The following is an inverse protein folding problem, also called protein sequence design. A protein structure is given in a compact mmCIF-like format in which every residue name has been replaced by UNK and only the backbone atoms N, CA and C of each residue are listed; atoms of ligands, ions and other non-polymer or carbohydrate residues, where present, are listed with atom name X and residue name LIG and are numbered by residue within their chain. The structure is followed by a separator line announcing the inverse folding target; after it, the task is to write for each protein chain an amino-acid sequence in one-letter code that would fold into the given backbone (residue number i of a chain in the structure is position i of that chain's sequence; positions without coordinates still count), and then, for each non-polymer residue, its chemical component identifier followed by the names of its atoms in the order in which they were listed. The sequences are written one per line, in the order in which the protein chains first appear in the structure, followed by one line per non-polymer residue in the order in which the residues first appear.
data_IF_971976529845
#
_entry.id   IF_971976529845
#
_cell.length_a   1.000
_cell.length_b   1.000
_cell.length_c   1.000
_cell.angle_alpha   90.00
_cell.angle_beta   90.00
_cell.angle_gamma   90.00
#
_symmetry.space_group_name_H-M   'P 1'
#
loop_
_entity.id
_entity.type
_entity.pdbx_description
1 polymer ?
#
# COMPACT_ATOMS: atom_id res chain seq x y z
N UNK A 1 13.06 6.04 0.56
CA UNK A 1 14.40 5.57 0.70
C UNK A 1 15.06 6.98 0.06
N UNK A 2 16.81 6.96 1.01
CA UNK A 2 17.80 8.14 0.67
C UNK A 2 18.10 7.85 -1.32
N UNK A 3 18.09 8.42 -1.65
CA UNK A 3 18.05 8.83 -3.73
C UNK A 3 19.40 9.90 -3.42
N UNK A 4 20.12 8.78 -4.53
CA UNK A 4 21.64 9.42 -4.72
C UNK A 4 21.43 10.72 -5.58
N UNK A 5 22.60 11.59 -5.62
CA UNK A 5 22.52 12.66 -6.99
C UNK A 5 23.45 12.44 -7.65
N UNK A 6 23.60 12.69 -8.69
CA UNK A 6 24.80 12.87 -10.01
C UNK A 6 25.47 14.28 -9.22
N UNK A 7 26.63 14.44 -9.12
CA UNK A 7 27.50 15.37 -8.71
C UNK A 7 28.42 15.38 -9.87
N UNK A 8 28.85 17.25 -9.75
CA UNK A 8 29.22 17.61 -11.36
C UNK A 8 30.65 16.55 -11.75
N UNK A 9 31.51 16.18 -11.17
CA UNK A 9 32.59 15.26 -11.63
C UNK A 9 32.20 13.47 -11.99
N UNK A 10 30.98 13.54 -12.07
CA UNK A 10 29.95 12.28 -12.29
C UNK A 10 30.03 11.24 -11.31
N UNK A 11 29.97 11.43 -9.98
CA UNK A 11 29.79 10.78 -9.26
C UNK A 11 28.41 10.97 -8.45
N UNK A 12 27.86 9.84 -8.02
CA UNK A 12 26.51 10.24 -6.88
C UNK A 12 27.04 9.91 -5.35
N UNK A 13 26.41 10.89 -5.42
CA UNK A 13 26.42 11.27 -3.83
C UNK A 13 25.20 11.76 -2.80
N UNK A 14 25.45 11.87 -2.01
CA UNK A 14 23.73 12.43 -0.44
C UNK A 14 25.14 12.87 0.74
N UNK A 15 23.91 13.49 1.33
CA UNK A 15 24.51 13.72 2.66
C UNK A 15 23.36 12.98 3.73
N UNK A 16 24.07 12.58 4.48
CA UNK A 16 23.13 12.20 5.38
C UNK A 16 23.19 12.49 6.92
N UNK A 17 22.09 12.30 7.90
CA UNK A 17 22.75 13.22 9.53
C UNK A 17 22.36 11.88 10.04
N UNK A 18 22.99 11.26 10.73
CA UNK A 18 22.99 10.25 11.54
C UNK A 18 23.62 10.36 12.83
N UNK A 19 22.45 9.60 13.84
CA UNK A 19 23.91 9.76 15.58
C UNK A 19 24.60 8.77 15.59
N UNK A 20 26.33 9.91 16.14
CA UNK A 20 27.11 9.43 15.98
C UNK A 20 27.31 7.98 17.46
N UNK A 21 28.13 7.02 16.24
CA UNK A 21 28.66 5.95 17.15
C UNK A 21 27.46 4.77 16.90
N UNK A 22 26.22 5.16 16.42
CA UNK A 22 25.14 4.24 15.71
C UNK A 22 25.80 3.61 14.57
N UNK A 23 25.53 2.05 14.60
CA UNK A 23 26.08 0.94 13.45
C UNK A 23 24.72 0.69 12.64
N UNK A 24 25.38 1.30 11.17
CA UNK A 24 24.09 1.35 10.33
C UNK A 24 25.15 0.07 9.41
N UNK A 25 23.64 -0.57 9.14
CA UNK A 25 24.00 -1.52 7.39
C UNK A 25 23.39 -0.94 6.49
N UNK A 26 23.98 -0.70 5.14
CA UNK A 26 23.50 -0.24 4.29
C UNK A 26 23.91 -0.86 2.74
N UNK A 27 23.62 -0.73 1.58
CA UNK A 27 23.50 -1.26 0.34
C UNK A 27 23.28 -0.16 -0.99
N UNK A 28 23.81 -0.10 -2.08
CA UNK A 28 23.09 0.40 -3.37
C UNK A 28 22.51 -0.23 -4.15
N UNK A 29 21.75 0.05 -4.69
CA UNK A 29 20.45 -0.01 -5.41
C UNK A 29 20.02 0.26 -6.72
N UNK A 30 19.61 -0.17 -7.76
CA UNK A 30 19.01 0.85 -8.45
C UNK A 30 17.62 0.12 -8.57
N UNK A 31 17.07 -0.47 -7.74
CA UNK A 31 15.57 -0.87 -7.29
C UNK A 31 15.18 -0.78 -5.60
N UNK A 32 15.41 -1.87 -5.63
CA UNK A 32 15.24 -2.12 -3.57
C UNK A 32 16.18 -2.95 -3.03
N UNK A 33 16.29 -3.27 -1.94
CA UNK A 33 17.05 -4.19 -1.32
C UNK A 33 17.50 -5.76 -1.67
N UNK A 34 16.29 -6.24 -2.85
CA UNK A 34 16.75 -7.24 -2.95
C UNK A 34 16.60 -7.59 -4.89
N UNK A 35 15.79 -6.85 -5.27
CA UNK A 35 15.34 -6.63 -6.76
C UNK A 35 16.49 -5.12 -7.07
N UNK A 36 17.78 -5.54 -8.46
CA UNK A 36 18.65 -5.00 -8.48
C UNK A 36 19.53 -4.43 -7.51
N UNK A 37 19.83 -4.81 -6.23
CA UNK A 37 20.77 -4.72 -5.35
C UNK A 37 22.11 -5.08 -5.96
N UNK A 38 22.68 -4.04 -5.18
CA UNK A 38 24.32 -4.38 -5.32
C UNK A 38 24.57 -5.98 -5.14
N UNK A 39 25.45 -6.41 -6.17
CA UNK A 39 25.88 -8.30 -5.70
C UNK A 39 27.46 -7.90 -5.55
N UNK A 40 28.41 -9.10 -4.72
CA UNK A 40 29.49 -9.23 -5.06
C UNK A 40 29.81 -9.70 -5.96
N UNK A 41 31.36 -9.61 -6.58
CA UNK A 41 31.70 -10.74 -7.09
C UNK A 41 31.23 -12.22 -7.52
N UNK A 42 31.13 -12.83 -6.02
CA UNK A 42 30.80 -13.99 -6.13
C UNK A 42 29.02 -13.77 -6.34
N UNK A 43 28.52 -13.43 -6.42
CA UNK A 43 26.90 -13.16 -6.70
C UNK A 43 25.54 -13.11 -5.40
N UNK A 44 26.80 -13.37 -4.43
CA UNK A 44 26.19 -12.44 -3.14
C UNK A 44 25.14 -11.14 -3.07
N UNK A 45 24.66 -10.67 -2.42
CA UNK A 45 24.38 -9.03 -2.39
C UNK A 45 25.33 -8.53 -1.27
N UNK A 46 26.25 -7.55 -1.79
CA UNK A 46 26.61 -6.36 -1.38
C UNK A 46 26.15 -5.72 -0.06
N UNK A 47 26.31 -6.40 0.94
CA UNK A 47 26.05 -5.71 2.44
C UNK A 47 27.03 -4.80 3.58
N UNK A 48 27.15 -3.40 3.03
CA UNK A 48 28.34 -2.50 3.51
C UNK A 48 27.85 -2.22 5.11
N UNK A 49 28.55 -1.61 5.80
CA UNK A 49 28.48 -1.55 7.19
C UNK A 49 29.45 -0.19 7.91
N UNK A 50 28.70 0.35 8.45
CA UNK A 50 29.77 1.47 9.06
C UNK A 50 28.80 2.02 10.87
N UNK A 51 30.63 2.43 11.68
CA UNK A 51 30.14 2.79 13.38
C UNK A 51 30.05 4.12 12.63
N UNK A 52 28.96 4.88 12.51
CA UNK A 52 29.12 6.41 12.44
C UNK A 52 29.79 7.55 13.54
N UNK A 53 30.51 8.23 12.90
CA UNK A 53 31.53 9.18 13.15
C UNK A 53 31.16 10.03 14.01
N UNK A 54 31.56 10.49 15.42
CA UNK A 54 31.53 11.49 15.82
C UNK A 54 32.11 13.26 15.35
N UNK A 55 32.73 12.97 14.40
CA UNK A 55 32.70 13.85 13.50
C UNK A 55 32.05 13.56 11.77
N UNK A 56 32.17 14.59 11.47
CA UNK A 56 31.69 14.92 9.71
C UNK A 56 32.45 13.90 9.08
N UNK A 57 32.20 12.99 8.48
CA UNK A 57 33.21 12.23 7.23
C UNK A 57 32.69 11.58 6.13
N UNK A 58 33.54 11.72 5.04
CA UNK A 58 33.02 11.40 3.83
C UNK A 58 33.37 9.69 3.44
N UNK A 59 32.18 9.35 2.78
CA UNK A 59 32.56 7.61 2.73
C UNK A 59 32.20 7.77 1.53
N UNK A 60 33.72 6.64 0.55
CA UNK A 60 34.09 6.73 -0.80
C UNK A 60 33.73 5.26 -1.21
N UNK A 61 32.11 4.81 -1.98
CA UNK A 61 32.40 3.18 -2.12
C UNK A 61 32.24 3.42 -3.92
N UNK A 62 32.65 2.00 -4.43
CA UNK A 62 32.45 1.66 -5.55
C UNK A 62 31.72 0.35 -6.34
N UNK A 63 31.26 0.67 -6.50
CA UNK A 63 29.81 -0.45 -6.91
C UNK A 63 30.77 -1.69 -7.51
N UNK A 64 30.49 -2.94 -6.72
CA UNK A 64 30.93 -3.86 -7.39
C UNK A 64 30.43 -4.62 -8.35
N UNK A 65 29.15 -4.74 -8.78
CA UNK A 65 28.40 -5.55 -9.42
C UNK A 65 26.57 -4.88 -9.45
N UNK A 66 26.40 -4.85 -10.90
CA UNK A 66 24.71 -5.20 -10.57
C UNK A 66 24.02 -5.73 -11.30
N UNK A 67 24.88 -6.83 -12.38
CA UNK A 67 24.84 -8.17 -11.98
C UNK A 67 25.53 -9.23 -12.65
N UNK A 68 25.36 -10.43 -11.79
CA UNK A 68 26.28 -11.39 -11.92
C UNK A 68 26.00 -12.81 -12.46
N UNK A 69 26.19 -13.72 -13.06
CA UNK A 69 25.57 -14.79 -14.30
C UNK A 69 25.62 -14.93 -15.13
N UNK A 70 24.84 -15.77 -15.43
CA UNK A 70 24.93 -15.93 -17.11
C UNK A 70 23.32 -15.20 -18.00
N UNK A 71 22.80 -15.26 -16.79
CA UNK A 71 21.43 -14.70 -17.27
C UNK A 71 21.27 -13.28 -17.99
N UNK A 72 21.01 -12.95 -18.72
CA UNK A 72 21.01 -11.42 -19.27
C UNK A 72 19.41 -10.33 -18.61
N UNK A 73 19.71 -9.72 -18.40
CA UNK A 73 18.78 -8.22 -17.80
C UNK A 73 17.71 -8.35 -18.70
N UNK A 74 16.20 -8.48 -17.97
CA UNK A 74 14.80 -8.44 -18.63
C UNK A 74 14.61 -7.15 -18.72
N UNK A 75 14.22 -6.58 -19.85
CA UNK A 75 13.54 -5.09 -20.05
C UNK A 75 12.36 -4.94 -20.68
N UNK A 76 11.46 -4.29 -19.62
CA UNK A 76 10.09 -3.96 -19.53
C UNK A 76 9.67 -2.54 -20.20
N UNK A 77 9.42 -2.61 -21.58
CA UNK A 77 9.33 -1.43 -22.35
C UNK A 77 7.63 -1.46 -22.76
N UNK A 78 7.16 -0.41 -22.06
CA UNK A 78 5.42 -0.10 -21.73
C UNK A 78 5.43 0.87 -22.40
N UNK A 79 3.68 0.70 -22.77
CA UNK A 79 2.91 2.32 -23.65
C UNK A 79 2.05 2.10 -22.33
N UNK A 80 1.77 3.55 -21.99
CA UNK A 80 0.44 3.80 -21.02
C UNK A 80 -1.07 4.81 -21.68
N UNK A 81 -2.33 4.59 -21.92
CA UNK A 81 -3.16 5.21 -21.79
C UNK A 81 -2.95 6.99 -21.74
N UNK A 82 -3.67 7.62 -22.76
CA UNK A 82 -3.05 8.74 -22.52
C UNK A 82 -3.81 9.40 -21.94
N UNK A 83 -4.83 9.01 -20.96
CA UNK A 83 -5.62 9.50 -19.42
C UNK A 83 -4.91 9.22 -18.65
N UNK A 84 -3.53 8.50 -18.54
CA UNK A 84 -2.60 8.21 -17.08
C UNK A 84 -2.29 9.91 -16.23
N UNK A 85 -2.71 10.07 -15.45
CA UNK A 85 -2.66 11.50 -14.86
C UNK A 85 -1.27 11.75 -14.80
N UNK A 86 -0.67 13.26 -15.51
CA UNK A 86 0.58 13.50 -15.55
C UNK A 86 1.41 13.58 -13.91
N UNK A 87 0.42 13.90 -13.19
CA UNK A 87 1.18 13.96 -11.83
C UNK A 87 1.66 12.80 -11.00
N UNK A 88 0.83 11.21 -11.91
CA UNK A 88 1.61 10.26 -11.12
C UNK A 88 2.47 9.25 -11.98
N UNK A 89 3.42 8.26 -11.23
CA UNK A 89 4.13 7.45 -11.86
C UNK A 89 3.71 6.70 -12.04
N UNK A 90 4.32 5.44 -12.83
CA UNK A 90 3.99 4.28 -12.89
C UNK A 90 4.88 3.32 -12.20
N UNK A 91 4.80 2.28 -11.67
CA UNK A 91 5.26 1.36 -10.95
C UNK A 91 5.13 -0.56 -11.26
N UNK A 92 6.45 -0.89 -11.28
CA UNK A 92 6.27 -2.39 -11.68
C UNK A 92 6.19 -2.99 -10.03
N UNK A 93 5.77 -4.10 -10.09
CA UNK A 93 5.59 -5.12 -9.00
C UNK A 93 6.08 -6.55 -9.21
N UNK A 94 6.96 -6.98 -8.45
CA UNK A 94 7.19 -8.70 -9.06
C UNK A 94 6.62 -9.53 -7.88
N UNK A 95 6.07 -10.87 -8.20
CA UNK A 95 5.97 -12.19 -7.41
C UNK A 95 6.68 -13.33 -7.36
N UNK A 96 7.95 -13.33 -6.96
CA UNK A 96 8.79 -14.76 -7.00
C UNK A 96 7.88 -15.68 -5.82
N UNK A 97 7.57 -15.12 -4.94
CA UNK A 97 6.94 -16.21 -3.87
C UNK A 97 6.00 -15.66 -3.65
N UNK A 98 5.00 -14.22 -3.51
CA UNK A 98 4.29 -13.24 -2.85
C UNK A 98 4.56 -11.72 -3.53
N UNK A 99 3.55 -11.04 -3.47
CA UNK A 99 3.59 -9.68 -3.93
C UNK A 99 5.16 -8.90 -3.09
N UNK A 100 5.74 -8.62 -3.97
CA UNK A 100 7.06 -7.63 -3.11
C UNK A 100 6.56 -6.11 -3.25
N UNK A 101 7.35 -5.02 -2.64
CA UNK A 101 7.16 -4.13 -2.62
C UNK A 101 7.44 -3.21 -4.23
N UNK A 102 6.29 -2.76 -4.38
CA UNK A 102 6.69 -2.07 -6.04
C UNK A 102 7.66 -1.24 -6.33
N UNK A 103 8.03 -0.98 -7.64
CA UNK A 103 9.33 -0.26 -7.96
C UNK A 103 8.98 0.42 -9.36
N UNK A 104 9.29 1.95 -8.88
CA UNK A 104 9.41 2.86 -9.97
C UNK A 104 9.67 2.70 -11.21
N UNK A 105 8.91 3.10 -12.36
CA UNK A 105 9.38 2.59 -13.52
C UNK A 105 10.36 3.99 -14.05
N UNK A 106 11.08 4.09 -15.06
CA UNK A 106 11.54 4.90 -15.41
C UNK A 106 10.47 6.02 -16.53
N UNK A 107 10.32 7.10 -16.33
CA UNK A 107 9.70 7.62 -17.73
C UNK A 107 10.70 7.93 -18.72
N UNK A 108 10.42 7.74 -20.06
CA UNK A 108 10.86 8.12 -21.05
C UNK A 108 9.98 9.30 -22.13
N UNK A 109 9.19 10.04 -21.56
CA UNK A 109 8.61 10.59 -22.56
C UNK A 109 7.07 9.99 -22.84
N UNK A 110 6.17 11.15 -23.02
CA UNK A 110 4.85 11.01 -23.78
C UNK A 110 4.09 9.88 -22.61
N UNK A 111 3.89 8.35 -23.32
CA UNK A 111 3.36 7.19 -22.35
C UNK A 111 4.19 6.27 -22.59
N UNK A 112 5.59 6.31 -22.41
CA UNK A 112 6.19 5.26 -22.36
C UNK A 112 7.05 5.47 -21.29
N UNK A 113 6.88 4.06 -21.04
CA UNK A 113 7.78 3.77 -19.94
C UNK A 113 8.54 2.07 -19.52
N UNK A 114 9.73 2.54 -18.79
CA UNK A 114 10.89 1.55 -18.59
C UNK A 114 11.20 0.91 -17.46
N UNK A 115 11.41 -0.74 -17.27
CA UNK A 115 12.06 -0.75 -15.97
C UNK A 115 13.30 -1.77 -16.57
N UNK A 116 14.38 -2.42 -15.89
CA UNK A 116 15.38 -2.94 -16.53
C UNK A 116 15.59 -3.96 -15.29
N UNK A 117 15.29 -4.92 -15.61
CA UNK A 117 15.62 -6.04 -14.17
C UNK A 117 16.96 -6.59 -14.51
N UNK A 118 17.99 -6.54 -13.62
CA UNK A 118 19.23 -7.15 -13.46
C UNK A 118 19.69 -8.20 -12.81
N UNK A 119 19.30 -8.11 -11.09
CA UNK A 119 18.99 -9.13 -10.59
C UNK A 119 17.77 -9.48 -9.82
N UNK A 120 17.73 -10.34 -8.54
CA UNK A 120 18.40 -11.38 -8.95
C UNK A 120 17.90 -12.43 -9.52
N UNK A 121 18.41 -12.86 -10.86
CA UNK A 121 17.60 -13.16 -12.16
C UNK A 121 17.84 -15.26 -12.23
N UNK A 122 19.02 -15.76 -11.53
CA UNK A 122 19.77 -16.21 -11.22
C UNK A 122 18.83 -17.35 -9.97
N UNK A 123 18.67 -16.64 -8.83
CA UNK A 123 17.85 -17.48 -7.41
C UNK A 123 16.28 -17.32 -7.78
N UNK A 124 15.96 -16.76 -9.43
CA UNK A 124 14.03 -17.32 -9.21
C UNK A 124 13.85 -17.88 -10.86
N UNK A 125 13.28 -18.94 -10.77
CA UNK A 125 13.02 -19.62 -12.44
C UNK A 125 11.94 -18.72 -13.00
N UNK A 126 11.05 -18.40 -12.33
CA UNK A 126 10.06 -18.00 -12.96
C UNK A 126 9.08 -16.84 -12.07
N UNK A 127 8.95 -15.48 -12.64
CA UNK A 127 7.95 -14.61 -11.38
C UNK A 127 7.08 -14.20 -12.13
N UNK A 128 5.85 -13.76 -11.16
CA UNK A 128 4.61 -13.12 -11.41
C UNK A 128 5.29 -11.41 -11.89
N UNK A 129 4.44 -11.02 -12.56
CA UNK A 129 4.88 -9.32 -12.52
C UNK A 129 3.18 -8.75 -13.13
N UNK A 130 3.06 -7.32 -12.51
CA UNK A 130 2.32 -6.27 -12.73
C UNK A 130 2.72 -5.18 -13.20
N UNK A 131 1.62 -3.74 -13.29
CA UNK A 131 2.28 -2.64 -13.65
C UNK A 131 0.92 -1.87 -12.59
N UNK A 132 1.07 -0.73 -12.38
CA UNK A 132 0.30 -0.11 -11.43
C UNK A 132 0.77 1.59 -11.80
N UNK A 133 -0.29 2.08 -10.83
CA UNK A 133 0.15 3.51 -10.41
C UNK A 133 0.77 3.50 -9.07
N UNK A 134 1.38 4.93 -8.82
CA UNK A 134 2.00 5.19 -7.69
C UNK A 134 2.37 4.51 -6.62
N UNK A 135 2.82 3.12 -7.00
CA UNK A 135 3.07 2.11 -6.08
C UNK A 135 1.47 1.30 -5.21
N UNK A 136 0.51 1.78 -5.85
CA UNK A 136 -0.93 1.11 -5.33
C UNK A 136 -0.60 0.07 -6.53
N UNK A 137 -0.46 -0.70 -6.16
CA UNK A 137 -0.44 -2.35 -6.36
C UNK A 137 -1.82 -3.04 -6.26
N UNK A 138 -2.92 -3.90 -6.61
CA UNK A 138 -3.47 -4.65 -5.97
C UNK A 138 -5.19 -3.26 -6.16
N UNK A 139 -4.83 -2.22 -5.94
CA UNK A 139 -5.78 -1.29 -5.97
C UNK A 139 -5.79 -0.41 -7.44
N UNK A 140 -4.53 0.10 -8.24
CA UNK A 140 -4.40 0.89 -9.47
C UNK A 140 -3.66 -0.02 -10.61
N UNK A 141 -3.57 -0.83 -10.44
CA UNK A 141 -3.52 -2.09 -11.59
C UNK A 141 -3.79 -1.86 -13.19
N UNK A 142 -2.68 -2.35 -14.26
CA UNK A 142 -3.16 -2.70 -15.16
C UNK A 142 -4.96 -3.74 -15.19
N UNK A 143 -5.86 -3.54 -15.75
CA UNK A 143 -6.72 -4.12 -15.64
C UNK A 143 -6.46 -5.64 -15.60
N UNK A 144 -5.87 -6.19 -16.47
CA UNK A 144 -5.24 -7.51 -16.90
C UNK A 144 -4.80 -8.21 -15.90
N UNK A 145 -4.51 -7.49 -14.61
CA UNK A 145 -3.93 -8.18 -13.51
C UNK A 145 -4.18 -7.56 -12.23
N UNK A 146 -5.49 -6.95 -12.38
CA UNK A 146 -6.11 -6.11 -10.82
C UNK A 146 -6.21 -7.14 -9.75
N UNK A 147 -5.87 -6.73 -8.56
CA UNK A 147 -6.60 -7.09 -7.08
C UNK A 147 -5.55 -7.76 -6.56
N UNK A 148 -5.39 -8.30 -4.83
CA UNK A 148 -4.54 -9.18 -4.55
C UNK A 148 -4.50 -10.20 -4.98
N UNK A 149 -5.40 -11.44 -5.57
CA UNK A 149 -5.38 -12.81 -5.88
C UNK A 149 -5.12 -13.46 -7.36
N UNK A 150 -4.39 -12.26 -7.75
CA UNK A 150 -4.01 -11.99 -9.59
C UNK A 150 -2.53 -12.50 -9.14
N UNK A 151 -1.74 -13.53 -10.33
CA UNK A 151 -0.29 -13.98 -10.33
C UNK A 151 -0.19 -12.97 -11.46
N UNK A 152 -0.44 -12.16 -12.07
CA UNK A 152 0.07 -11.45 -13.23
C UNK A 152 0.72 -12.08 -14.13
N UNK A 153 1.01 -11.15 -15.16
CA UNK A 153 1.99 -11.65 -15.89
C UNK A 153 3.13 -12.65 -15.67
N UNK A 154 3.71 -13.25 -16.36
CA UNK A 154 4.59 -14.12 -16.38
C UNK A 154 6.17 -13.90 -16.80
N UNK A 155 7.19 -13.83 -15.67
CA UNK A 155 8.93 -14.04 -16.80
C UNK A 155 9.09 -15.06 -16.43
N UNK A 156 10.51 -14.91 -17.24
CA UNK A 156 11.29 -16.22 -17.12
C UNK A 156 12.79 -15.87 -17.22
N UNK A 157 13.77 -15.89 -16.27
CA UNK A 157 15.12 -15.71 -17.05
C UNK A 157 15.93 -16.23 -17.81
N UNK A 158 16.49 -15.96 -18.85
CA UNK A 158 17.27 -16.72 -19.78
C UNK A 158 18.68 -16.09 -20.05
N UNK A 159 19.62 -16.70 -20.36
CA UNK A 159 20.96 -16.32 -20.95
C UNK A 159 20.64 -15.52 -22.10
N UNK A 160 19.63 -15.39 -22.95
CA UNK A 160 19.76 -14.53 -23.87
C UNK A 160 18.64 -13.43 -23.63
N UNK A 161 18.84 -11.93 -23.90
CA UNK A 161 18.22 -10.69 -23.13
C UNK A 161 16.89 -10.91 -23.83
N UNK A 162 15.84 -10.33 -22.94
CA UNK A 162 14.81 -10.52 -23.34
C UNK A 162 13.61 -9.22 -22.94
N UNK A 163 13.12 -8.90 -23.89
CA UNK A 163 12.23 -7.41 -23.62
C UNK A 163 10.63 -7.48 -24.25
N UNK A 164 9.83 -7.31 -23.16
CA UNK A 164 8.72 -7.02 -22.84
C UNK A 164 7.95 -6.12 -23.26
N UNK A 165 8.11 -5.97 -24.80
CA UNK A 165 7.21 -4.58 -25.30
C UNK A 165 5.69 -5.22 -24.76
N UNK A 166 5.23 -3.88 -23.98
CA UNK A 166 3.99 -4.26 -23.28
C UNK A 166 2.94 -3.18 -23.85
N UNK A 167 1.41 -3.05 -23.78
CA UNK A 167 0.73 -1.66 -23.34
C UNK A 167 -0.44 -1.94 -22.61
N UNK A 168 -0.13 -1.13 -21.53
CA UNK A 168 -1.84 -1.11 -20.45
C UNK A 168 -2.65 -0.21 -21.48
N UNK A 169 -3.78 -0.93 -21.28
CA UNK A 169 -5.07 -1.00 -22.11
C UNK A 169 -5.71 0.34 -21.37
N UNK A 170 -5.74 0.41 -19.67
CA UNK A 170 -6.40 0.83 -18.87
C UNK A 170 -5.63 0.75 -17.55
N UNK A 171 -6.09 1.26 -16.49
CA UNK A 171 -6.30 1.37 -15.34
C UNK A 171 -7.20 1.42 -14.12
N UNK A 172 -7.22 0.10 -13.79
CA UNK A 172 -8.40 0.24 -12.56
C UNK A 172 -8.67 1.45 -11.77
N UNK A 173 -9.99 1.41 -11.50
CA UNK A 173 -10.74 2.28 -11.44
C UNK A 173 -10.50 4.24 -11.52
N UNK A 174 -9.46 3.96 -12.96
CA UNK A 174 -9.48 5.02 -13.80
C UNK A 174 -10.54 5.37 -14.98
N UNK A 175 -11.50 5.82 -14.69
CA UNK A 175 -12.46 5.98 -15.76
C UNK A 175 -11.71 7.19 -16.87
N UNK A 176 -11.43 6.06 -18.11
CA UNK A 176 -11.58 7.42 -19.41
C UNK A 176 -12.16 8.70 -19.67
N UNK A 177 -11.70 9.62 -19.17
CA UNK A 177 -12.35 10.76 -19.46
C UNK A 177 -13.57 11.08 -20.31
N UNK A 178 -14.90 10.48 -19.77
CA UNK A 178 -16.05 10.52 -20.06
C UNK A 178 -16.30 11.67 -19.74
N UNK A 179 -16.98 12.41 -21.34
CA UNK A 179 -17.41 13.44 -21.56
C UNK A 179 -18.66 13.36 -20.59
N UNK A 180 -18.53 13.41 -19.84
CA UNK A 180 -20.01 13.63 -18.35
C UNK A 180 -20.73 14.97 -18.99
N UNK A 181 -21.74 14.36 -19.98
CA UNK A 181 -22.63 15.33 -20.65
C UNK A 181 -23.29 16.28 -19.24
N UNK A 182 -23.04 17.48 -19.70
CA UNK A 182 -23.60 18.48 -18.81
C UNK A 182 -24.60 18.11 -18.26
N UNK A 183 -24.53 17.81 -16.82
CA UNK A 183 -26.07 17.29 -16.24
C UNK A 183 -26.79 18.45 -16.00
N UNK A 184 -27.98 19.01 -16.65
CA UNK A 184 -28.93 19.81 -16.21
C UNK A 184 -28.93 19.96 -14.77
N UNK A 185 -28.85 20.90 -14.43
CA UNK A 185 -28.69 21.00 -12.88
C UNK A 185 -30.07 21.45 -12.66
N UNK A 186 -31.05 20.91 -12.39
CA UNK A 186 -32.23 21.31 -11.36
C UNK A 186 -31.65 22.01 -10.34
N UNK A 187 -32.26 23.17 -10.11
CA UNK A 187 -32.33 23.84 -8.75
C UNK A 187 -31.17 23.31 -7.95
N UNK A 188 -29.50 23.52 -7.66
CA UNK A 188 -28.75 23.13 -6.27
C UNK A 188 -29.58 23.86 -5.30
N UNK A 189 -29.75 22.80 -4.18
CA UNK A 189 -30.46 23.09 -2.76
C UNK A 189 -29.33 23.49 -2.14
N UNK A 190 -28.91 24.59 -1.49
CA UNK A 190 -27.66 24.81 -0.87
C UNK A 190 -28.18 23.97 0.24
N UNK A 191 -27.47 23.49 0.78
CA UNK A 191 -27.57 22.46 2.00
C UNK A 191 -26.95 23.51 3.48
N UNK A 192 -27.40 23.07 4.61
CA UNK A 192 -26.86 23.74 5.79
C UNK A 192 -25.68 23.03 5.68
N UNK A 193 -24.79 23.72 7.32
CA UNK A 193 -23.92 23.58 7.62
C UNK A 193 -23.69 21.79 8.57
N UNK A 194 -24.76 21.66 8.97
CA UNK A 194 -25.02 19.84 9.50
C UNK A 194 -24.60 18.68 8.56
N UNK A 195 -24.87 19.20 6.88
CA UNK A 195 -24.74 18.38 6.35
C UNK A 195 -23.45 17.37 5.70
N UNK A 196 -23.57 16.18 5.24
CA UNK A 196 -22.20 15.92 5.73
C UNK A 196 -21.64 15.69 4.21
N UNK A 197 -21.15 16.38 3.13
CA UNK A 197 -20.58 15.91 1.86
C UNK A 197 -19.32 15.18 1.85
N UNK A 198 -18.92 13.46 2.15
CA UNK A 198 -17.68 12.66 2.76
C UNK A 198 -17.24 12.10 1.81
N UNK A 199 -15.97 11.89 1.96
CA UNK A 199 -15.32 10.82 1.22
C UNK A 199 -14.41 9.71 1.83
N UNK A 200 -15.11 8.76 1.43
CA UNK A 200 -14.61 7.33 2.36
C UNK A 200 -13.35 6.75 1.90
N UNK A 201 -11.96 6.72 2.58
CA UNK A 201 -10.90 6.55 2.04
C UNK A 201 -11.03 5.02 1.95
N UNK A 202 -10.13 3.95 1.23
CA UNK A 202 -10.34 2.59 0.99
C UNK A 202 -9.87 2.05 2.62
N UNK A 203 -10.01 0.80 2.47
CA UNK A 203 -9.44 -0.09 3.75
C UNK A 203 -8.22 -0.93 3.63
N UNK A 204 -7.76 -0.77 2.41
CA UNK A 204 -6.22 -1.05 2.47
C UNK A 204 -5.01 -0.37 2.27
N UNK A 205 -4.53 0.13 3.61
CA UNK A 205 -3.21 0.64 3.63
C UNK A 205 -2.28 -0.10 3.16
N UNK A 206 -1.24 1.02 2.61
CA UNK A 206 0.00 0.73 2.10
C UNK A 206 1.18 1.72 3.22
N UNK A 207 2.33 1.24 3.12
CA UNK A 207 3.13 2.26 3.60
C UNK A 207 4.04 3.53 2.64
N UNK A 208 3.12 3.41 1.52
CA UNK A 208 3.50 4.55 0.09
C UNK A 208 2.07 5.71 -0.15
N UNK A 209 1.56 4.99 0.84
CA UNK A 209 0.23 6.18 1.66
C UNK A 209 0.66 7.55 2.44
N UNK A 210 1.99 6.98 3.41
CA UNK A 210 2.46 8.66 3.55
C UNK A 210 3.15 9.77 2.35
N UNK A 211 3.63 9.29 1.89
CA UNK A 211 4.02 10.51 0.61
C UNK A 211 2.51 10.74 0.15
N UNK A 212 2.08 10.26 -0.30
CA UNK A 212 0.88 10.60 -1.03
C UNK A 212 -0.14 11.40 -0.23
N UNK A 213 -0.28 11.16 0.87
CA UNK A 213 -1.85 11.78 1.82
C UNK A 213 -2.01 13.44 1.67
N UNK A 214 -0.83 13.85 1.45
CA UNK A 214 -0.66 15.44 1.20
C UNK A 214 -1.65 15.94 -0.16
N UNK A 215 -0.98 15.05 -0.91
CA UNK A 215 -1.95 15.39 -2.35
C UNK A 215 -3.32 14.80 -2.56
N UNK A 216 -3.54 13.55 -1.76
CA UNK A 216 -4.61 12.93 -1.47
C UNK A 216 -5.82 13.89 -1.01
N UNK A 217 -5.44 14.65 0.23
CA UNK A 217 -6.56 15.32 0.99
C UNK A 217 -6.68 16.48 0.03
N UNK A 218 -5.44 17.22 -0.47
CA UNK A 218 -5.94 18.42 -1.24
C UNK A 218 -6.87 17.82 -2.53
N UNK A 219 -7.05 16.91 -3.04
CA UNK A 219 -7.49 16.19 -4.27
C UNK A 219 -9.15 16.31 -3.44
N UNK A 220 -9.34 15.93 -2.25
CA UNK A 220 -10.61 15.49 -1.55
C UNK A 220 -11.55 16.91 -1.05
N UNK A 221 -10.44 17.61 -0.77
CA UNK A 221 -10.90 18.81 -0.54
C UNK A 221 -11.34 19.76 -1.90
N UNK A 222 -10.86 19.73 -2.72
CA UNK A 222 -10.56 20.19 -4.34
C UNK A 222 -12.00 19.90 -4.57
N UNK A 223 -12.71 18.68 -4.05
CA UNK A 223 -14.17 18.60 -4.64
C UNK A 223 -15.30 19.33 -4.03
N UNK A 224 -14.79 19.72 -2.92
CA UNK A 224 -15.92 20.51 -1.87
C UNK A 224 -16.41 19.61 -0.96
N UNK A 225 -15.57 18.64 -0.66
CA UNK A 225 -16.34 17.47 0.45
C UNK A 225 -15.67 18.57 1.83
N UNK A 226 -16.44 17.85 2.51
CA UNK A 226 -16.38 18.64 4.03
C UNK A 226 -16.11 17.64 5.20
N UNK A 227 -16.14 16.55 4.84
CA UNK A 227 -15.28 15.57 5.36
C UNK A 227 -14.41 14.70 5.13
N UNK A 228 -13.97 13.88 5.90
CA UNK A 228 -12.65 12.84 5.23
C UNK A 228 -13.11 11.86 5.79
N UNK A 229 -13.57 10.63 6.05
CA UNK A 229 -13.56 9.08 6.78
C UNK A 229 -12.59 8.51 6.68
N UNK A 230 -11.49 8.73 7.43
CA UNK A 230 -10.15 7.55 7.40
C UNK A 230 -10.47 6.20 7.99
N UNK A 231 -10.00 4.99 7.36
CA UNK A 231 -10.26 3.60 7.60
C UNK A 231 -9.00 2.78 7.88
N UNK A 232 -8.20 3.38 9.46
CA UNK A 232 -7.52 2.70 9.86
C UNK A 232 -7.88 1.11 9.83
N UNK A 233 -6.90 0.54 9.95
CA UNK A 233 -7.81 -1.21 10.08
C UNK A 233 -6.45 -1.71 10.97
N UNK A 234 -6.59 -2.86 11.77
CA UNK A 234 -6.36 -4.46 12.10
C UNK A 234 -6.48 -5.47 11.72
N UNK A 235 -5.36 -6.54 11.22
CA UNK A 235 -5.14 -7.76 10.73
C UNK A 235 -5.90 -8.60 12.14
N UNK A 236 -6.36 -9.56 11.33
CA UNK A 236 -6.80 -10.78 12.01
C UNK A 236 -5.37 -11.81 11.58
N UNK A 237 -4.92 -12.29 12.55
CA UNK A 237 -3.51 -13.05 12.34
C UNK A 237 -3.83 -14.36 12.80
N UNK A 238 -5.41 -14.97 13.86
CA UNK A 238 -5.24 -15.94 13.84
C UNK A 238 -6.72 -15.92 14.00
N UNK A 239 -7.19 -17.18 13.52
CA UNK A 239 -8.75 -17.69 12.76
C UNK A 239 -9.40 -18.89 14.22
N UNK A 240 -8.49 -19.73 14.69
CA UNK A 240 -8.45 -20.33 15.99
C UNK A 240 -8.28 -20.36 17.03
N UNK A 241 -8.81 -18.96 17.99
CA UNK A 241 -8.59 -18.28 18.97
C UNK A 241 -8.28 -17.06 17.81
N UNK A 242 -8.77 -16.27 17.82
CA UNK A 242 -9.13 -14.94 17.15
C UNK A 242 -8.07 -14.09 17.92
N UNK A 243 -7.32 -14.21 16.60
CA UNK A 243 -6.20 -12.05 17.40
C UNK A 243 -6.24 -11.09 16.32
N UNK A 244 -6.24 -10.15 16.89
CA UNK A 244 -6.77 -9.08 16.16
C UNK A 244 -5.83 -7.98 16.47
N UNK A 245 -4.83 -7.72 15.42
CA UNK A 245 -3.73 -6.97 15.73
C UNK A 245 -3.12 -5.66 15.09
N UNK A 246 -2.47 -4.80 15.27
CA UNK A 246 -1.41 -3.89 14.11
C UNK A 246 -0.89 -4.79 13.61
N UNK A 247 -0.31 -4.88 12.07
CA UNK A 247 0.74 -6.07 11.82
C UNK A 247 1.11 -4.59 10.29
N UNK A 248 2.35 -4.16 10.79
CA UNK A 248 2.88 -3.00 10.53
C UNK A 248 3.51 -3.37 8.64
N UNK A 249 2.98 -2.73 7.79
CA UNK A 249 3.27 -2.70 6.70
C UNK A 249 1.94 -3.02 5.93
N UNK A 250 0.93 -3.51 7.00
CA UNK A 250 -0.84 -3.63 6.43
C UNK A 250 -1.46 -2.73 6.77
N UNK A 251 -1.07 -2.27 8.54
CA UNK A 251 -2.17 -1.53 9.19
C UNK A 251 -1.66 -0.22 9.48
N UNK A 252 -2.18 0.99 9.21
CA UNK A 252 -1.45 2.30 9.63
C UNK A 252 -1.49 2.59 11.61
N UNK A 253 -0.37 2.65 11.65
CA UNK A 253 0.06 2.68 12.87
C UNK A 253 -0.28 4.08 13.39
N UNK A 254 -0.59 3.97 14.92
CA UNK A 254 -0.98 5.06 15.67
C UNK A 254 -0.46 6.47 15.03
N UNK A 255 1.00 6.49 15.12
CA UNK A 255 1.82 7.68 14.14
C UNK A 255 1.45 7.95 13.02
N UNK A 256 1.00 7.01 12.33
CA UNK A 256 0.63 7.28 10.79
C UNK A 256 -0.51 7.72 10.50
N UNK A 257 -2.03 7.04 11.87
CA UNK A 257 -3.06 7.81 11.21
C UNK A 257 -3.19 9.35 12.34
N UNK A 258 -2.30 9.27 13.10
CA UNK A 258 -2.12 10.75 13.46
C UNK A 258 -1.55 11.93 12.36
N UNK A 259 -0.42 11.38 11.74
CA UNK A 259 -0.53 12.22 10.86
C UNK A 259 -1.21 12.44 9.34
N UNK A 260 -2.35 11.37 9.11
CA UNK A 260 -3.00 11.51 8.46
C UNK A 260 -4.40 12.31 8.60
N UNK A 261 -4.93 12.51 10.12
CA UNK A 261 -5.59 13.35 10.89
C UNK A 261 -4.62 14.81 10.59
N UNK A 262 -3.94 15.05 10.92
CA UNK A 262 -3.55 16.21 10.62
C UNK A 262 -2.93 16.43 9.45
N UNK A 263 -3.20 15.90 8.30
CA UNK A 263 -3.15 16.55 6.94
C UNK A 263 -4.40 16.65 6.67
N UNK A 264 -5.37 15.43 6.52
CA UNK A 264 -6.54 16.14 6.66
C UNK A 264 -7.35 17.46 7.42
N UNK A 265 -6.66 17.79 8.43
CA UNK A 265 -6.93 19.15 9.23
C UNK A 265 -6.54 20.42 8.60
N UNK A 266 -5.49 19.99 8.17
CA UNK A 266 -4.54 21.31 7.47
C UNK A 266 -4.99 21.80 6.20
N UNK A 267 -6.03 20.55 5.48
CA UNK A 267 -7.01 20.75 4.35
C UNK A 267 -8.13 21.48 4.50
N UNK A 268 -8.45 21.78 5.69
CA UNK A 268 -10.00 22.35 6.15
C UNK A 268 -10.95 20.98 5.67
N UNK A 269 -10.66 19.77 6.26
CA UNK A 269 -11.86 18.73 6.31
C UNK A 269 -12.05 18.33 7.57
N UNK A 270 -13.36 18.41 8.38
CA UNK A 270 -13.87 17.55 9.05
C UNK A 270 -13.19 15.65 9.07
N UNK A 271 -13.01 15.42 10.36
CA UNK A 271 -12.34 14.06 10.15
C UNK A 271 -13.90 12.77 10.72
N UNK A 272 -14.23 11.74 10.30
CA UNK A 272 -14.35 10.93 11.01
C UNK A 272 -13.32 9.49 11.02
N UNK A 273 -13.47 9.20 12.41
CA UNK A 273 -12.72 7.55 11.83
C UNK A 273 -13.71 6.49 11.63
N UNK A 274 -13.43 5.41 10.58
CA UNK A 274 -14.19 4.50 10.53
C UNK A 274 -12.69 3.27 10.72
N UNK A 275 -12.76 2.20 11.80
CA UNK A 275 -11.80 1.58 11.65
C UNK A 275 -12.78 0.05 11.37
N UNK A 276 -11.67 -0.44 10.38
CA UNK A 276 -12.17 -1.60 10.08
C UNK A 276 -11.14 -2.56 10.24
N UNK A 277 -12.21 -3.74 10.51
CA UNK A 277 -10.62 -5.20 10.27
C UNK A 277 -10.48 -5.74 8.88
N UNK A 278 -9.24 -6.12 8.48
CA UNK A 278 -8.64 -6.71 7.60
C UNK A 278 -8.63 -7.92 7.92
N UNK A 279 -9.01 -8.77 6.81
CA UNK A 279 -8.89 -10.44 7.00
C UNK A 279 -8.11 -10.94 6.15
N UNK A 280 -7.10 -12.45 6.67
CA UNK A 280 -6.38 -12.72 5.39
C UNK A 280 -6.99 -13.41 4.57
N UNK A 281 -8.29 -13.84 4.07
CA UNK A 281 -8.81 -14.40 3.14
C UNK A 281 -9.76 -13.28 2.77
N UNK A 282 -10.93 -14.20 1.64
CA UNK A 282 -11.93 -13.48 1.74
C UNK A 282 -13.13 -13.31 3.07
N UNK A 283 -13.70 -12.87 3.47
CA UNK A 283 -14.22 -12.41 4.16
C UNK A 283 -15.29 -13.57 4.70
N UNK A 284 -16.14 -13.76 3.47
CA UNK A 284 -17.02 -14.80 4.09
C UNK A 284 -16.67 -16.13 4.29
N UNK A 285 -15.01 -16.41 3.16
CA UNK A 285 -14.24 -17.08 3.55
C UNK A 285 -13.94 -17.59 5.49
N UNK A 286 -13.19 -16.69 5.58
CA UNK A 286 -13.28 -16.15 7.28
C UNK A 286 -14.15 -16.26 8.17
N UNK A 287 -15.14 -15.96 7.79
CA UNK A 287 -15.97 -16.22 9.08
C UNK A 287 -16.80 -17.80 8.64
N UNK A 288 -16.65 -18.17 7.73
CA UNK A 288 -17.37 -19.75 7.52
C UNK A 288 -16.19 -20.48 8.18
N UNK A 289 -14.72 -20.44 8.21
CA UNK A 289 -14.14 -21.89 8.66
C UNK A 289 -13.66 -21.22 10.16
N UNK A 290 -13.92 -20.59 10.52
CA UNK A 290 -13.82 -20.30 12.36
C UNK A 290 -14.88 -21.43 12.91
N UNK A 291 -14.54 -21.63 14.31
CA UNK A 291 -14.65 -22.82 15.44
C UNK A 291 -16.24 -22.23 15.51
N UNK A 292 -16.64 -20.89 15.81
CA UNK A 292 -17.29 -20.14 16.59
C UNK A 292 -18.28 -20.95 17.31
N UNK A 293 -17.33 -21.24 18.43
CA UNK A 293 -18.14 -22.26 19.72
C UNK A 293 -17.83 -20.27 20.63
N UNK A 294 -18.34 -21.15 21.52
CA UNK A 294 -18.37 -19.90 22.85
C UNK A 294 -17.12 -19.67 23.16
N UNK A 295 -16.06 -19.97 23.24
CA UNK A 295 -15.00 -19.52 23.61
C UNK A 295 -14.11 -18.53 22.41
N UNK A 296 -14.64 -19.17 21.29
CA UNK A 296 -14.33 -18.23 19.93
C UNK A 296 -15.06 -17.38 19.90
N UNK A 297 -16.57 -16.86 20.44
CA UNK A 297 -16.69 -15.83 20.89
C UNK A 297 -16.23 -14.74 21.70
N UNK A 298 -16.16 -15.25 22.70
CA UNK A 298 -15.61 -14.57 23.93
C UNK A 298 -14.55 -13.73 23.46
N UNK A 299 -13.31 -14.17 22.82
CA UNK A 299 -11.92 -14.13 22.38
C UNK A 299 -12.33 -12.94 20.87
N UNK A 300 -13.19 -13.71 20.19
CA UNK A 300 -13.68 -12.10 19.04
C UNK A 300 -13.92 -11.31 19.54
N UNK A 301 -15.02 -10.97 20.56
CA UNK A 301 -15.62 -9.69 21.10
C UNK A 301 -14.23 -8.92 21.76
N UNK A 302 -13.67 -9.74 23.15
CA UNK A 302 -12.59 -9.22 23.40
C UNK A 302 -11.70 -8.70 22.49
N UNK A 303 -11.07 -9.24 21.47
CA UNK A 303 -9.98 -8.68 20.38
C UNK A 303 -11.10 -7.37 19.49
N UNK A 304 -12.40 -7.52 19.51
CA UNK A 304 -13.48 -5.89 18.61
C UNK A 304 -13.15 -5.44 19.86
N UNK A 305 -13.25 -5.28 21.06
CA UNK A 305 -13.54 -4.03 22.02
C UNK A 305 -11.97 -3.79 22.23
N UNK A 306 -10.72 -4.42 22.59
CA UNK A 306 -9.35 -3.56 22.34
C UNK A 306 -9.07 -3.21 20.99
N UNK A 307 -9.99 -3.34 19.98
CA UNK A 307 -9.45 -2.62 18.68
C UNK A 307 -10.16 -1.38 18.37
N UNK A 308 -11.71 -1.25 19.27
CA UNK A 308 -12.37 -0.56 19.30
C UNK A 308 -11.88 1.23 19.92
N UNK A 309 -11.55 0.27 21.26
CA UNK A 309 -11.20 1.15 22.47
C UNK A 309 -9.71 2.06 21.85
N UNK A 310 -9.27 1.33 21.31
CA UNK A 310 -7.55 2.18 20.57
C UNK A 310 -8.06 3.11 19.48
N UNK A 311 -8.80 3.35 18.40
CA UNK A 311 -9.30 4.10 17.67
C UNK A 311 -10.24 4.81 18.37
N UNK A 312 -11.10 4.63 19.72
CA UNK A 312 -12.22 5.65 20.42
C UNK A 312 -11.11 6.34 21.18
N UNK A 313 -9.83 6.01 21.64
CA UNK A 313 -8.20 6.78 22.43
C UNK A 313 -7.54 7.51 21.34
N UNK A 314 -7.33 7.25 19.90
CA UNK A 314 -7.26 8.20 19.07
C UNK A 314 -7.69 9.19 18.51
N UNK A 315 -9.27 8.75 18.33
CA UNK A 315 -10.40 9.76 18.05
C UNK A 315 -10.13 11.21 19.20
N UNK A 316 -10.33 10.56 20.67
CA UNK A 316 -10.31 11.40 21.76
C UNK A 316 -9.18 12.16 21.45
N UNK A 317 -7.95 12.20 21.90
CA UNK A 317 -6.46 12.54 21.90
C UNK A 317 -6.60 13.25 20.38
N UNK A 318 -7.13 13.01 19.35
CA UNK A 318 -7.25 14.45 18.13
C UNK A 318 -8.48 15.00 18.33
N UNK A 319 -9.09 15.19 18.96
CA UNK A 319 -10.60 16.35 19.17
C UNK A 319 -11.25 15.61 18.08
N UNK A 320 -11.31 14.63 17.46
CA UNK A 320 -12.43 14.32 16.45
C UNK A 320 -13.95 14.61 16.95
N UNK A 321 -14.90 14.89 16.17
CA UNK A 321 -15.72 14.43 16.68
C UNK A 321 -17.31 13.00 16.17
N UNK A 322 -16.34 12.11 15.22
CA UNK A 322 -16.91 11.14 14.83
C UNK A 322 -16.12 10.00 14.68
N UNK A 323 -16.37 8.51 15.18
CA UNK A 323 -16.20 7.39 15.39
C UNK A 323 -17.35 6.69 14.82
N UNK A 324 -17.01 5.80 13.76
CA UNK A 324 -18.21 5.17 12.94
C UNK A 324 -17.64 3.75 12.96
N UNK A 325 -19.01 3.04 13.76
CA UNK A 325 -18.39 1.52 14.00
C UNK A 325 -19.38 1.13 13.43
N UNK A 326 -18.95 -0.64 13.36
CA UNK A 326 -19.23 -1.60 12.66
C UNK A 326 -19.03 -1.85 10.66
N UNK A 327 -20.03 -2.44 10.30
CA UNK A 327 -20.51 -2.63 8.59
C UNK A 327 -20.68 -3.90 8.35
N UNK A 328 -20.63 -4.44 7.27
CA UNK A 328 -21.08 -5.14 6.21
C UNK A 328 -20.16 -6.48 6.79
N UNK A 329 -18.65 -6.32 7.32
CA UNK A 329 -17.60 -6.69 7.41
C UNK A 329 -17.93 -7.77 8.89
N UNK A 330 -18.57 -7.33 10.27
CA UNK A 330 -18.37 -7.84 11.33
C UNK A 330 -20.05 -7.81 11.24
N UNK A 331 -20.79 -8.05 10.24
CA UNK A 331 -22.58 -9.01 10.02
C UNK A 331 -22.65 -10.04 10.85
N UNK A 332 -21.86 -11.14 11.11
CA UNK A 332 -21.91 -12.23 11.16
C UNK A 332 -22.13 -12.04 12.65
N UNK A 333 -21.22 -11.22 13.59
CA UNK A 333 -21.17 -10.90 15.31
C UNK A 333 -22.21 -9.92 15.65
N UNK A 334 -23.19 -9.12 14.61
CA UNK A 334 -24.31 -8.47 15.50
C UNK A 334 -25.31 -9.24 15.72
N UNK A 335 -26.30 -8.85 16.69
CA UNK A 335 -27.51 -9.67 17.08
C UNK A 335 -28.26 -10.56 15.95
N UNK A 336 -28.78 -11.62 16.33
CA UNK A 336 -28.92 -12.54 14.79
C UNK A 336 -28.31 -12.68 13.82
N UNK A 337 -27.09 -12.40 14.22
CA UNK A 337 -25.94 -13.28 12.45
C UNK A 337 -26.20 -13.64 11.90
N UNK A 338 -25.64 -14.03 10.67
CA UNK A 338 -25.83 -14.72 9.40
C UNK A 338 -24.37 -14.55 8.71
N UNK A 339 -23.90 -16.13 8.37
CA UNK A 339 -22.98 -15.90 7.73
C UNK A 339 -22.84 -15.60 5.98
N UNK A 340 -22.33 -15.33 5.19
CA UNK A 340 -22.46 -14.70 3.62
C UNK A 340 -23.49 -15.55 2.96
N UNK A 341 -23.34 -16.55 3.31
CA UNK A 341 -24.09 -17.98 2.76
C UNK A 341 -25.84 -17.98 3.41
N UNK A 342 -26.05 -17.35 4.02
CA UNK A 342 -27.53 -17.30 4.95
C UNK A 342 -27.50 -18.00 6.31
N UNK A 343 -26.78 -18.55 6.49
CA UNK A 343 -26.90 -19.88 7.56
C UNK A 343 -26.40 -19.34 8.99
N UNK A 344 -26.90 -19.45 10.22
CA UNK A 344 -26.55 -18.94 11.24
C UNK A 344 -25.18 -18.42 11.38
N UNK A 345 -24.41 -17.68 11.89
CA UNK A 345 -23.18 -17.11 12.26
C UNK A 345 -22.96 -18.20 13.79
N UNK A 346 -23.82 -18.22 14.23
CA UNK A 346 -23.71 -19.03 16.09
C UNK A 346 -23.86 -18.25 16.93
N UNK A 347 -23.69 -16.55 16.63
CA UNK A 347 -23.36 -15.46 17.82
C UNK A 347 -24.19 -15.92 18.77
N UNK A 348 -23.79 -15.45 20.07
CA UNK A 348 -24.04 -15.38 21.65
C UNK A 348 -25.66 -14.81 21.18
N UNK A 349 -26.62 -14.76 21.93
CA UNK A 349 -27.38 -14.30 22.26
C UNK A 349 -27.53 -13.14 23.25
N UNK A 350 -26.17 -12.58 23.72
CA UNK A 350 -26.12 -11.76 24.82
C UNK A 350 -25.35 -10.64 23.54
N UNK A 351 -25.33 -10.89 22.33
CA UNK A 351 -24.36 -10.30 21.48
C UNK A 351 -24.37 -8.58 21.50
N UNK A 352 -25.66 -8.07 21.76
CA UNK A 352 -26.15 -6.87 21.99
C UNK A 352 -25.87 -6.00 23.31
N UNK A 353 -25.03 -6.75 24.46
CA UNK A 353 -24.49 -6.64 25.43
C UNK A 353 -23.06 -6.70 25.84
N UNK A 354 -22.49 -6.79 24.62
CA UNK A 354 -21.30 -7.34 24.42
C UNK A 354 -19.69 -6.27 23.42
#
# INVERSE_FOLDING_TARGET
MPNLTLLPDGRYGIIISLPAGQYIRYKYTQGDGFWNAEETMEGDFRLREIIVPDEPAVINDEIEAWAIGENAPITFDIAVPEDTPEDEYVSIQFNPYGWTEPLPMWHLGDTRWVYILYNPLDMVDAFGFRFCRMDQCGQTDDLRSMGDYTSGQVARPDTVQQTFQDTVESWAWLNASSNLGFLTSEGIIPQDESYIAGIETQTYYRPSWGPLMQNSMAKISATNANWVILTPSWSFTNINEPVLQQVGGYDPLWQETQSMIHTASINELNIALRPVPRFPTQIGEWWAVGTRDFSWWVTWFDRYEEFIYHHAALAEASGLEMLVLGGSEISPALPNGTLFDGSSSGVPEDADSR
#
